data_IF_505790008732
#
_entry.id   IF_505790008732
#
_cell.length_a   1.000
_cell.length_b   1.000
_cell.length_c   1.000
_cell.angle_alpha   90.00
_cell.angle_beta   90.00
_cell.angle_gamma   90.00
#
_symmetry.space_group_name_H-M   'P 1'
#
loop_
_entity.id
_entity.type
_entity.pdbx_description
1 polymer ?
#
# COMPACT_ATOMS: atom_id res chain seq x y z
N UNK A 1 -11.11 -8.39 0.40
CA UNK A 1 -10.75 -8.54 1.80
C UNK A 1 -9.49 -9.80 1.67
N UNK A 2 -8.42 -9.76 1.35
CA UNK A 2 -7.28 -10.04 1.42
C UNK A 2 -6.99 -10.96 3.29
N UNK A 3 -6.98 -11.88 3.67
CA UNK A 3 -6.37 -11.85 4.82
C UNK A 3 -5.44 -12.37 4.70
N UNK A 4 -4.23 -12.19 5.30
CA UNK A 4 -2.64 -12.61 5.36
C UNK A 4 -2.69 -12.70 7.15
N UNK A 5 -2.11 -14.05 7.23
CA UNK A 5 -2.06 -14.82 8.53
C UNK A 5 -0.82 -14.01 9.28
N UNK A 6 -1.06 -14.12 10.88
CA UNK A 6 -0.41 -13.93 11.35
C UNK A 6 0.10 -15.24 12.19
N UNK A 7 1.59 -15.53 12.30
CA UNK A 7 1.98 -16.94 12.73
C UNK A 7 1.91 -16.97 14.59
N UNK A 8 0.94 -17.04 15.56
CA UNK A 8 0.53 -17.17 16.64
C UNK A 8 1.12 -18.86 16.90
N UNK A 9 2.54 -19.18 17.81
CA UNK A 9 2.55 -20.36 18.31
C UNK A 9 2.17 -20.58 18.83
N UNK A 10 1.63 -21.83 19.36
CA UNK A 10 0.51 -22.50 20.83
C UNK A 10 2.43 -22.30 21.48
N UNK A 11 2.34 -22.08 22.50
CA UNK A 11 2.62 -22.77 23.84
C UNK A 11 2.24 -23.40 24.91
N UNK A 12 2.67 -24.65 25.12
CA UNK A 12 1.77 -25.75 25.97
C UNK A 12 2.35 -25.38 27.30
N UNK A 13 1.72 -25.28 27.84
CA UNK A 13 1.98 -25.26 29.93
C UNK A 13 1.97 -26.88 30.17
N UNK A 14 3.46 -26.86 31.50
CA UNK A 14 2.84 -28.16 32.05
C UNK A 14 4.39 -27.75 32.84
N UNK A 15 4.74 -27.29 33.98
CA UNK A 15 4.36 -27.99 35.00
C UNK A 15 5.55 -28.09 36.26
N UNK A 16 5.86 -27.70 37.35
CA UNK A 16 5.96 -27.60 38.26
C UNK A 16 8.44 -27.47 38.93
N UNK A 17 7.83 -26.66 40.12
CA UNK A 17 8.59 -26.79 41.43
C UNK A 17 10.23 -26.60 41.67
N UNK A 18 10.13 -25.69 42.88
CA UNK A 18 10.72 -25.80 43.58
C UNK A 18 12.33 -25.06 43.45
N UNK A 19 12.85 -24.19 44.18
CA UNK A 19 14.46 -24.09 44.80
C UNK A 19 14.71 -22.86 45.40
N UNK A 20 14.81 -22.23 46.60
CA UNK A 20 15.27 -21.43 46.93
C UNK A 20 16.91 -21.32 46.89
N UNK A 21 17.49 -20.26 46.82
CA UNK A 21 18.10 -19.89 47.74
C UNK A 21 19.14 -18.29 46.93
N UNK A 22 19.63 -17.19 47.60
CA UNK A 22 20.55 -16.46 48.18
C UNK A 22 20.83 -15.87 47.75
N UNK A 23 20.60 -14.20 47.91
CA UNK A 23 21.13 -12.68 47.83
C UNK A 23 22.38 -12.61 47.18
N UNK A 24 23.11 -11.27 46.59
CA UNK A 24 24.77 -11.15 46.27
C UNK A 24 24.18 -9.42 45.57
N UNK A 25 24.73 -8.79 46.11
CA UNK A 25 24.74 -7.02 45.51
C UNK A 25 25.13 -6.95 44.23
N UNK A 26 24.11 -6.14 44.03
CA UNK A 26 24.69 -4.92 42.87
C UNK A 26 25.63 -4.64 41.72
N UNK A 27 24.94 -5.29 40.89
CA UNK A 27 25.58 -4.87 39.07
C UNK A 27 24.61 -3.39 38.27
N UNK A 28 25.08 -2.46 38.29
CA UNK A 28 24.29 -1.15 37.30
C UNK A 28 23.51 -1.96 36.49
N UNK A 29 22.83 -1.79 35.91
CA UNK A 29 21.59 -1.82 35.20
C UNK A 29 21.85 -0.75 34.11
N UNK A 30 22.88 -1.34 33.29
CA UNK A 30 22.66 -0.30 31.82
C UNK A 30 21.30 -0.25 30.99
N UNK A 31 20.63 0.96 31.02
CA UNK A 31 19.28 1.17 30.81
C UNK A 31 19.26 0.62 29.22
N UNK A 32 18.45 -0.28 29.01
CA UNK A 32 17.77 -0.72 27.84
C UNK A 32 17.22 0.12 27.10
N UNK A 33 17.94 1.10 26.57
CA UNK A 33 17.21 1.76 25.09
C UNK A 33 15.80 0.96 24.57
N UNK A 34 14.86 1.21 25.09
CA UNK A 34 13.67 0.86 24.49
C UNK A 34 13.77 0.51 23.67
N UNK A 35 13.82 -0.32 22.66
CA UNK A 35 12.89 -1.04 21.38
C UNK A 35 11.07 -0.60 21.33
N UNK A 36 11.13 0.65 20.36
CA UNK A 36 9.96 1.32 20.19
C UNK A 36 8.50 0.15 20.21
N UNK A 37 7.98 -0.45 21.11
CA UNK A 37 7.01 -1.75 20.87
C UNK A 37 5.84 -1.16 19.52
N UNK A 38 6.30 -2.05 18.37
CA UNK A 38 4.93 -1.89 17.52
C UNK A 38 3.91 -1.59 17.78
N UNK A 39 3.03 -0.94 17.77
CA UNK A 39 1.55 -0.45 17.39
C UNK A 39 0.74 -1.43 17.37
N UNK A 40 -0.21 -1.90 18.35
CA UNK A 40 -0.80 -2.59 18.27
C UNK A 40 -2.27 -3.00 17.10
N UNK A 41 -2.78 -3.97 16.43
CA UNK A 41 -3.26 -3.52 15.36
C UNK A 41 -4.84 -2.90 15.80
N UNK A 42 -5.26 -2.93 16.88
CA UNK A 42 -6.41 -2.39 17.14
C UNK A 42 -6.17 -0.37 17.01
N UNK A 43 -4.80 -0.22 17.53
CA UNK A 43 -5.01 1.07 17.38
C UNK A 43 -4.53 1.75 16.02
N UNK A 44 -3.89 0.94 15.35
CA UNK A 44 -3.50 0.90 13.84
C UNK A 44 -5.19 1.23 13.29
N UNK A 45 -6.24 0.36 13.49
CA UNK A 45 -7.38 0.40 12.96
C UNK A 45 -8.26 1.63 12.72
N UNK A 46 -8.04 2.42 14.30
CA UNK A 46 -8.27 3.88 14.53
C UNK A 46 -7.99 5.03 14.13
N UNK A 47 -6.76 4.65 13.15
CA UNK A 47 -6.18 5.79 12.59
C UNK A 47 -6.57 6.33 11.61
N UNK A 48 -6.50 7.35 11.12
CA UNK A 48 -7.45 7.95 9.80
C UNK A 48 -5.97 8.04 8.79
N UNK A 49 -6.05 7.41 7.70
CA UNK A 49 -5.70 7.31 6.80
C UNK A 49 -6.24 7.53 5.31
N UNK A 50 -5.84 8.21 4.81
CA UNK A 50 -5.83 8.76 3.50
C UNK A 50 -4.38 8.26 2.66
N UNK A 51 -4.81 7.61 1.37
CA UNK A 51 -4.13 7.30 0.36
C UNK A 51 -4.89 7.28 -1.09
N UNK A 52 -3.05 7.61 -1.92
CA UNK A 52 -3.98 8.15 -3.38
C UNK A 52 -2.68 8.18 -4.05
N UNK A 53 -3.47 7.06 -5.39
CA UNK A 53 -2.68 6.50 -6.06
C UNK A 53 -2.54 7.63 -7.45
N UNK A 54 -1.57 8.20 -8.41
CA UNK A 54 -1.79 8.81 -9.51
C UNK A 54 -1.06 8.64 -10.38
N UNK A 55 -1.08 8.51 -11.35
CA UNK A 55 -0.57 7.67 -12.66
C UNK A 55 -0.30 8.58 -14.09
N UNK A 56 0.13 9.32 -14.36
CA UNK A 56 0.62 10.39 -15.28
C UNK A 56 1.04 9.44 -16.43
N UNK A 57 1.15 10.52 -17.92
CA UNK A 57 1.80 10.35 -19.21
C UNK A 57 2.87 10.80 -19.24
N UNK A 58 3.69 11.27 -19.88
CA UNK A 58 4.37 12.45 -20.13
C UNK A 58 4.05 12.94 -21.65
N UNK A 59 3.28 14.16 -21.38
CA UNK A 59 3.00 14.76 -22.92
C UNK A 59 3.66 15.46 -23.73
N UNK A 60 4.37 15.94 -23.17
CA UNK A 60 5.85 16.85 -24.13
C UNK A 60 7.25 16.18 -23.23
N UNK A 61 7.67 15.56 -24.17
CA UNK A 61 8.80 14.66 -23.48
C UNK A 61 10.42 16.23 -24.15
N UNK A 62 9.95 16.80 -25.19
CA UNK A 62 10.78 17.64 -25.64
C UNK A 62 10.87 18.66 -24.88
N UNK A 63 9.72 19.09 -24.49
CA UNK A 63 9.84 20.25 -23.20
C UNK A 63 9.96 20.22 -21.97
N UNK A 64 10.21 18.98 -21.30
CA UNK A 64 10.89 18.47 -20.08
C UNK A 64 12.02 18.08 -20.26
N UNK A 65 12.85 17.67 -21.59
CA UNK A 65 14.34 17.56 -21.72
C UNK A 65 14.70 18.94 -21.75
N UNK A 66 14.37 20.06 -22.51
CA UNK A 66 15.05 21.37 -23.00
C UNK A 66 14.63 22.33 -21.49
N UNK A 67 13.73 21.73 -20.10
CA UNK A 67 13.88 22.56 -19.57
C UNK A 67 15.18 21.89 -17.72
N UNK A 68 16.11 20.60 -18.33
CA UNK A 68 16.83 19.99 -17.89
C UNK A 68 16.32 18.99 -16.90
N UNK A 69 16.15 17.53 -17.46
CA UNK A 69 15.69 16.66 -16.40
C UNK A 69 16.09 16.29 -14.51
N UNK A 70 17.34 16.99 -14.59
CA UNK A 70 17.55 17.23 -13.11
C UNK A 70 16.84 18.22 -12.79
N UNK A 71 16.60 19.34 -13.01
CA UNK A 71 16.39 20.71 -12.45
C UNK A 71 14.42 20.13 -12.33
N UNK A 72 13.99 19.19 -13.54
CA UNK A 72 12.67 18.82 -13.05
C UNK A 72 12.43 18.03 -11.90
N UNK A 73 13.66 16.71 -11.80
CA UNK A 73 13.98 16.01 -10.51
C UNK A 73 13.84 16.23 -8.85
N UNK A 74 14.98 17.36 -9.41
CA UNK A 74 15.17 18.62 -7.85
C UNK A 74 13.86 19.07 -7.38
N UNK A 75 13.04 19.59 -8.71
CA UNK A 75 11.83 20.26 -7.96
C UNK A 75 10.44 19.18 -7.87
N UNK A 76 10.87 18.10 -7.83
CA UNK A 76 9.87 17.24 -7.70
C UNK A 76 10.24 16.54 -5.83
N UNK A 77 11.68 16.27 -6.02
CA UNK A 77 12.03 15.85 -4.49
C UNK A 77 12.17 16.88 -3.65
N UNK A 78 12.18 18.22 -4.13
CA UNK A 78 11.53 19.10 -3.34
C UNK A 78 10.15 19.35 -2.79
N UNK A 79 9.46 19.21 -3.58
CA UNK A 79 8.01 19.03 -3.37
C UNK A 79 7.98 17.90 -2.19
N UNK A 80 8.32 16.70 -2.67
CA UNK A 80 7.82 15.77 -1.50
C UNK A 80 8.95 15.88 -0.19
N UNK A 81 9.86 16.16 -0.18
CA UNK A 81 10.06 16.42 1.08
C UNK A 81 9.58 17.73 2.35
N UNK A 82 9.06 18.41 1.44
CA UNK A 82 8.18 19.82 2.16
C UNK A 82 7.04 19.02 2.17
N UNK A 83 6.32 17.69 1.48
CA UNK A 83 5.14 17.13 1.70
C UNK A 83 5.58 16.35 2.95
N UNK A 84 6.95 15.77 2.94
CA UNK A 84 6.89 15.27 4.36
C UNK A 84 6.74 15.99 5.39
N UNK A 85 7.90 16.69 5.46
CA UNK A 85 7.62 17.98 6.62
C UNK A 85 6.15 18.15 7.33
N UNK A 86 5.34 17.96 6.28
CA UNK A 86 4.14 17.98 6.62
C UNK A 86 3.43 16.62 7.23
N UNK A 87 3.78 15.84 7.65
CA UNK A 87 3.33 14.03 7.80
C UNK A 87 2.69 13.94 6.46
N UNK A 88 2.94 14.03 5.28
CA UNK A 88 2.50 13.28 3.67
C UNK A 88 3.56 12.46 3.96
N UNK A 89 3.29 11.21 3.61
CA UNK A 89 4.14 9.85 3.12
C UNK A 89 3.94 10.22 1.59
N UNK A 90 5.44 9.95 0.86
CA UNK A 90 5.58 9.24 -0.63
C UNK A 90 5.85 7.63 0.01
N UNK A 91 4.99 6.77 -0.37
CA UNK A 91 5.18 5.03 -0.43
C UNK A 91 6.12 5.06 -1.40
N UNK A 92 5.67 5.61 -1.96
CA UNK A 92 6.73 5.08 -3.85
C UNK A 92 6.41 6.09 -4.92
N UNK A 93 7.20 6.07 -5.69
CA UNK A 93 7.81 6.92 -7.47
C UNK A 93 7.76 5.19 -8.04
N UNK A 94 7.23 5.27 -8.88
CA UNK A 94 6.92 3.91 -9.60
C UNK A 94 7.08 4.45 -11.28
N UNK A 95 8.12 3.85 -12.20
CA UNK A 95 8.03 3.88 -13.12
C UNK A 95 7.18 2.45 -13.74
N UNK A 96 6.44 2.85 -14.69
CA UNK A 96 5.10 1.95 -15.48
C UNK A 96 5.10 2.04 -16.88
N UNK A 97 6.38 2.40 -17.83
CA UNK A 97 6.89 2.04 -18.94
C UNK A 97 6.99 1.14 -19.01
N UNK A 98 6.19 0.49 -20.45
CA UNK A 98 6.97 -0.76 -20.88
C UNK A 98 5.89 -1.88 -19.95
N UNK A 99 4.97 -1.46 -18.71
CA UNK A 99 4.21 -2.70 -17.83
C UNK A 99 2.87 -2.19 -19.06
N UNK A 100 2.81 -0.55 -19.17
CA UNK A 100 1.80 -0.03 -19.84
C UNK A 100 1.88 0.90 -20.89
N UNK A 101 1.18 0.99 -21.66
CA UNK A 101 1.21 1.55 -23.29
C UNK A 101 0.57 3.29 -23.21
N UNK A 102 -0.15 3.43 -22.52
CA UNK A 102 -1.05 4.58 -22.03
C UNK A 102 0.11 5.10 -20.78
N UNK A 103 0.75 4.94 -20.06
CA UNK A 103 1.05 5.78 -18.77
C UNK A 103 2.81 5.82 -18.72
N UNK A 104 3.31 5.87 -17.82
CA UNK A 104 4.61 6.35 -17.76
C UNK A 104 5.34 6.12 -16.19
N UNK A 105 4.56 6.97 -15.40
CA UNK A 105 4.69 6.95 -13.92
C UNK A 105 3.69 6.90 -12.95
N UNK A 106 3.91 6.79 -12.04
CA UNK A 106 3.05 6.59 -10.81
C UNK A 106 3.64 7.31 -9.51
N UNK A 107 2.69 8.15 -8.47
CA UNK A 107 2.97 8.53 -7.52
C UNK A 107 2.06 7.35 -6.59
N UNK A 108 2.15 7.17 -4.97
CA UNK A 108 1.49 6.83 -3.92
C UNK A 108 2.00 7.51 -2.76
N UNK A 109 0.74 8.39 -2.80
CA UNK A 109 0.72 9.10 -1.45
C UNK A 109 0.06 8.58 -0.44
N UNK A 110 0.63 8.97 1.08
CA UNK A 110 -0.69 8.58 2.23
C UNK A 110 -0.51 9.87 3.34
N UNK A 111 -2.00 10.04 3.52
CA UNK A 111 -1.89 11.22 4.60
C UNK A 111 -2.77 11.05 5.95
N UNK A 112 -3.36 11.85 6.57
CA UNK A 112 -4.19 12.02 7.36
C UNK A 112 -5.46 12.87 6.89
N UNK A 113 -5.34 13.73 6.09
CA UNK A 113 -6.17 14.61 5.35
C UNK A 113 -6.19 14.32 3.71
N UNK A 114 -7.43 14.27 3.35
CA UNK A 114 -7.51 14.13 1.92
C UNK A 114 -7.12 15.55 1.56
N UNK A 115 -7.76 17.01 1.83
CA UNK A 115 -7.30 18.11 1.42
C UNK A 115 -5.14 18.29 1.29
N UNK A 116 -4.90 17.28 2.50
CA UNK A 116 -2.88 17.58 1.82
C UNK A 116 -2.61 16.43 0.78
N UNK A 117 -3.67 15.45 0.45
CA UNK A 117 -3.58 15.06 -0.88
C UNK A 117 -3.87 15.35 -2.01
N UNK A 118 -4.82 15.97 -1.88
CA UNK A 118 -5.10 17.26 -3.02
C UNK A 118 -4.20 18.62 -3.09
N UNK A 119 -3.63 18.63 -2.12
CA UNK A 119 -3.19 20.15 -2.42
C UNK A 119 -1.34 19.68 -3.05
N UNK A 120 -1.23 18.30 -2.15
CA UNK A 120 0.30 17.66 -2.82
C UNK A 120 -0.13 17.26 -4.39
N UNK A 121 -1.24 16.95 -4.86
CA UNK A 121 -1.14 16.71 -6.10
C UNK A 121 -1.55 18.26 -7.44
N UNK A 122 -2.02 19.14 -6.58
CA UNK A 122 -2.83 20.71 -7.06
C UNK A 122 -0.74 21.11 -7.77
N UNK A 123 -0.01 21.13 -6.58
CA UNK A 123 1.03 21.52 -6.28
C UNK A 123 2.46 20.53 -7.06
N UNK A 124 2.30 19.48 -7.21
CA UNK A 124 2.41 18.78 -8.06
C UNK A 124 2.55 18.80 -9.88
N UNK A 125 1.53 19.19 -10.00
CA UNK A 125 1.05 19.45 -11.56
C UNK A 125 1.36 20.73 -11.71
N UNK A 126 1.69 21.80 -10.92
CA UNK A 126 2.68 22.96 -10.88
C UNK A 126 3.98 22.80 -11.37
N UNK A 127 4.57 21.86 -11.05
CA UNK A 127 5.75 21.48 -11.40
C UNK A 127 6.20 21.22 -12.49
N UNK A 128 7.40 21.42 -13.20
CA UNK A 128 8.04 21.34 -14.47
C UNK A 128 7.64 19.85 -15.27
N UNK A 129 7.83 18.85 -14.25
CA UNK A 129 7.42 17.31 -14.84
C UNK A 129 5.75 17.09 -14.82
N UNK A 130 5.15 17.91 -13.89
CA UNK A 130 3.38 17.70 -14.18
C UNK A 130 2.86 18.54 -14.94
N UNK A 131 3.83 19.37 -15.27
CA UNK A 131 2.98 20.96 -16.47
C UNK A 131 3.74 19.73 -17.93
N UNK A 132 4.87 19.24 -17.95
CA UNK A 132 4.90 18.53 -19.00
C UNK A 132 4.15 16.94 -19.03
N UNK A 133 3.01 16.78 -18.34
CA UNK A 133 2.51 15.09 -18.12
C UNK A 133 0.97 15.46 -17.92
N UNK A 134 0.35 14.57 -18.51
CA UNK A 134 -1.10 14.36 -18.44
C UNK A 134 -1.42 13.14 -17.10
N UNK A 135 -2.79 13.63 -16.72
CA UNK A 135 -3.24 12.61 -15.57
C UNK A 135 -3.57 11.61 -16.85
N UNK A 136 -3.43 10.19 -16.38
CA UNK A 136 -4.44 8.69 -16.64
C UNK A 136 -5.49 8.45 -16.19
N UNK A 137 -4.56 8.36 -14.42
CA UNK A 137 -5.59 8.24 -13.81
C UNK A 137 -5.81 8.24 -12.41
N UNK A 138 -6.25 8.80 -11.05
CA UNK A 138 -5.99 9.42 -9.94
C UNK A 138 -7.19 9.13 -9.15
N UNK A 139 -6.42 8.34 -7.90
CA UNK A 139 -7.66 7.69 -7.22
C UNK A 139 -7.43 7.86 -6.03
N UNK A 140 -8.35 8.19 -4.50
CA UNK A 140 -8.46 8.54 -3.05
C UNK A 140 -9.20 7.61 -2.79
N UNK A 141 -8.49 6.58 -1.94
CA UNK A 141 -9.10 5.88 -0.66
C UNK A 141 -8.65 5.93 0.56
N UNK A 142 -9.75 5.54 1.72
CA UNK A 142 -9.40 5.83 3.12
C UNK A 142 -9.44 4.54 3.73
N UNK A 143 -8.27 4.19 4.31
CA UNK A 143 -7.91 2.94 5.68
C UNK A 143 -9.26 3.24 6.17
N UNK A 144 -10.11 1.98 6.28
CA UNK A 144 -11.04 1.40 7.05
C UNK A 144 -10.86 0.21 7.60
N UNK A 145 -11.17 -0.75 8.91
CA UNK A 145 -10.54 -1.89 9.63
C UNK A 145 -11.21 -2.76 8.86
N UNK A 146 -11.27 -4.16 8.39
CA UNK A 146 -11.62 -4.97 7.71
C UNK A 146 -13.06 -5.57 8.44
N UNK A 147 -13.86 -5.83 7.28
CA UNK A 147 -15.18 -6.65 8.20
C UNK A 147 -14.62 -7.31 8.70
N UNK A 148 -14.07 -8.51 8.49
CA UNK A 148 -14.00 -10.11 9.42
C UNK A 148 -12.78 -10.30 9.36
N UNK A 149 -11.91 -9.23 9.57
CA UNK A 149 -10.44 -9.68 10.03
C UNK A 149 -10.15 -7.86 10.26
N UNK A 150 -9.99 -8.13 11.92
CA UNK A 150 -9.17 -6.54 12.51
C UNK A 150 -8.21 -6.61 12.27
N UNK A 151 -7.64 -7.92 12.41
CA UNK A 151 -6.02 -7.57 12.75
C UNK A 151 -5.19 -7.21 11.35
N UNK A 152 -6.30 -7.74 10.11
CA UNK A 152 -5.42 -7.23 9.30
C UNK A 152 -5.06 -6.52 9.06
N UNK A 153 -4.35 -5.35 8.91
CA UNK A 153 -3.63 -4.56 8.39
C UNK A 153 -3.33 -3.88 7.39
N UNK A 154 -2.95 -2.87 6.51
CA UNK A 154 -2.56 -2.53 5.31
C UNK A 154 -1.34 -2.25 5.28
N UNK A 155 -0.02 -2.79 4.82
CA UNK A 155 1.30 -2.37 4.99
C UNK A 155 1.53 -0.76 5.14
N UNK A 156 1.04 -0.21 4.41
CA UNK A 156 1.28 1.25 3.92
C UNK A 156 0.56 2.00 5.55
N UNK A 157 -0.35 0.99 6.30
CA UNK A 157 -0.83 1.72 7.46
C UNK A 157 -0.41 1.40 8.85
N UNK A 158 0.36 0.36 8.21
CA UNK A 158 1.68 -0.42 9.53
C UNK A 158 3.66 0.11 9.60
N UNK A 159 3.08 1.45 8.48
CA UNK A 159 4.17 1.81 8.47
C UNK A 159 5.30 0.16 7.79
N UNK A 160 5.30 -0.62 6.93
CA UNK A 160 6.29 -1.43 6.35
C UNK A 160 6.84 -0.51 5.02
N UNK A 161 8.16 -1.04 5.35
CA UNK A 161 8.92 -0.23 3.86
C UNK A 161 8.39 -1.31 3.12
N UNK A 162 8.01 -0.25 1.31
CA UNK A 162 7.67 -0.64 0.69
C UNK A 162 8.66 -1.55 -0.12
N UNK A 163 7.78 -2.26 -1.15
CA UNK A 163 8.74 -3.54 -1.74
C UNK A 163 9.46 -2.71 -3.18
N UNK A 164 10.03 -3.63 -4.21
CA UNK A 164 10.51 -3.44 -5.03
C UNK A 164 9.36 -3.08 -6.09
N UNK A 165 8.25 -3.61 -6.66
CA UNK A 165 7.79 -3.77 -7.29
C UNK A 165 6.15 -3.03 -6.69
N UNK A 166 5.00 -2.89 -7.53
CA UNK A 166 3.69 -2.65 -6.80
C UNK A 166 2.51 -3.11 -8.13
N UNK A 167 1.70 -3.72 -7.75
CA UNK A 167 0.92 -3.75 -8.68
C UNK A 167 -0.55 -3.03 -8.27
N UNK A 168 -1.24 -1.93 -8.55
CA UNK A 168 -2.47 -1.21 -8.14
C UNK A 168 -3.52 -1.37 -9.12
N UNK A 169 -4.47 -1.39 -8.62
CA UNK A 169 -6.12 -1.67 -9.37
C UNK A 169 -7.35 -1.40 -9.01
N UNK A 170 -8.74 -1.03 -9.28
CA UNK A 170 -9.55 -0.91 -8.83
C UNK A 170 -10.52 -2.43 -8.91
N UNK A 171 -11.27 -2.44 -6.84
CA UNK A 171 -12.39 -3.49 -7.66
C UNK A 171 -13.77 -3.01 -7.07
N UNK A 172 -14.56 -3.65 -7.66
CA UNK A 172 -16.01 -3.44 -7.59
C UNK A 172 -16.73 -4.88 -7.14
N UNK A 173 -17.30 -5.18 -5.98
CA UNK A 173 -18.14 -6.47 -5.56
C UNK A 173 -19.71 -6.81 -7.06
N UNK A 174 -20.10 -7.62 -7.12
CA UNK A 174 -21.32 -7.93 -7.91
C UNK A 174 -22.32 -7.50 -6.34
N UNK A 175 -23.24 -7.03 -7.84
CA UNK A 175 -24.59 -6.26 -6.82
C UNK A 175 -24.99 -7.71 -5.37
N UNK A 176 -25.10 -8.92 -5.48
CA UNK A 176 -25.40 -9.74 -4.43
C UNK A 176 -24.49 -9.56 -3.47
N UNK A 177 -23.14 -9.42 -3.36
CA UNK A 177 -22.47 -9.78 -2.22
C UNK A 177 -22.63 -9.05 -1.39
N UNK A 178 -22.82 -7.88 -0.85
CA UNK A 178 -23.68 -7.35 0.11
C UNK A 178 -25.00 -7.59 0.20
N UNK A 179 -25.73 -7.73 -0.25
CA UNK A 179 -26.87 -8.95 0.46
C UNK A 179 -26.83 -10.08 0.50
N UNK A 180 -25.69 -10.97 0.54
CA UNK A 180 -25.75 -12.08 1.02
C UNK A 180 -25.55 -12.33 2.32
N UNK A 181 -25.81 -13.58 3.01
CA UNK A 181 -25.34 -13.83 4.68
C UNK A 181 -24.34 -13.14 4.62
N UNK A 182 -23.77 -12.69 6.01
CA UNK A 182 -23.08 -11.98 6.67
C UNK A 182 -21.69 -13.65 7.21
N UNK A 183 -22.29 -14.99 7.29
CA UNK A 183 -21.69 -15.91 7.28
C UNK A 183 -20.85 -16.75 6.17
N UNK A 184 -21.71 -16.68 5.29
CA UNK A 184 -21.67 -17.07 3.36
C UNK A 184 -20.14 -16.19 3.52
N UNK A 185 -20.66 -14.74 3.09
CA UNK A 185 -19.38 -13.70 3.22
C UNK A 185 -18.11 -14.05 4.06
N UNK A 186 -17.95 -14.28 5.16
CA UNK A 186 -17.12 -14.50 6.25
C UNK A 186 -16.38 -16.31 5.43
N UNK A 187 -17.18 -16.97 5.10
CA UNK A 187 -16.74 -18.63 4.65
C UNK A 187 -15.97 -18.19 3.32
N UNK A 188 -16.31 -16.82 2.40
CA UNK A 188 -15.37 -17.30 1.48
C UNK A 188 -14.43 -16.24 1.31
N UNK A 189 -14.28 -15.31 2.11
CA UNK A 189 -13.04 -14.48 2.04
C UNK A 189 -12.31 -15.23 3.74
N UNK A 190 -12.76 -16.29 4.20
CA UNK A 190 -11.23 -17.15 5.29
C UNK A 190 -10.99 -18.08 3.93
N UNK A 191 -11.66 -18.41 2.90
CA UNK A 191 -11.49 -19.57 1.55
C UNK A 191 -10.22 -18.61 0.74
N UNK A 192 -10.48 -17.27 0.81
CA UNK A 192 -9.93 -16.51 0.10
C UNK A 192 -8.49 -16.38 0.64
N UNK A 193 -8.68 -15.84 1.98
CA UNK A 193 -7.82 -15.72 3.10
C UNK A 193 -6.44 -16.53 3.57
N UNK A 194 -7.03 -18.02 3.29
CA UNK A 194 -6.35 -19.07 3.71
C UNK A 194 -5.32 -19.61 2.22
N UNK A 195 -5.89 -19.51 1.02
CA UNK A 195 -5.24 -19.35 0.04
C UNK A 195 -3.45 -18.11 0.07
N UNK A 196 -4.10 -16.78 -0.13
CA UNK A 196 -3.52 -15.74 -0.06
C UNK A 196 -1.96 -15.97 1.37
N UNK A 197 -1.89 -17.48 1.90
CA UNK A 197 -1.07 -17.46 3.02
C UNK A 197 -0.10 -18.10 2.60
N UNK A 198 0.14 -18.71 1.32
CA UNK A 198 1.14 -19.07 0.31
C UNK A 198 1.94 -18.42 -0.48
N UNK A 199 1.75 -16.80 0.22
CA UNK A 199 2.65 -15.98 -0.62
C UNK A 199 2.82 -14.56 0.54
N UNK A 200 3.44 -14.74 1.92
CA UNK A 200 4.11 -13.81 2.90
C UNK A 200 5.37 -13.19 2.52
N UNK A 201 5.22 -13.23 1.46
CA UNK A 201 5.99 -12.47 0.81
C UNK A 201 5.86 -10.95 -0.11
N UNK A 202 3.79 -11.00 -0.52
CA UNK A 202 3.62 -10.41 -1.06
C UNK A 202 2.39 -9.62 -0.09
N UNK A 203 2.75 -8.65 0.32
CA UNK A 203 2.27 -7.41 0.78
C UNK A 203 0.79 -7.00 0.18
N UNK A 204 -0.33 -7.17 0.94
CA UNK A 204 -2.16 -6.49 0.63
C UNK A 204 -1.89 -5.36 1.23
N UNK A 205 -2.86 -4.33 0.52
CA UNK A 205 -3.26 -3.31 0.44
C UNK A 205 -4.32 -3.05 0.35
N UNK A 206 -5.64 -3.53 0.79
CA UNK A 206 -7.11 -3.33 0.30
C UNK A 206 -7.45 -2.17 1.14
N UNK A 207 -8.20 -1.38 0.20
CA UNK A 207 -8.57 0.03 0.87
C UNK A 207 -10.11 0.22 0.61
N UNK A 208 -11.25 0.38 1.51
CA UNK A 208 -12.56 1.31 0.50
C UNK A 208 -12.20 2.71 0.23
N UNK A 209 -12.82 2.89 -1.14
CA UNK A 209 -12.52 4.10 -1.33
C UNK A 209 -14.51 4.64 -1.81
N UNK A 210 -15.61 3.89 -1.77
CA UNK A 210 -17.06 4.45 -1.84
C UNK A 210 -17.25 5.71 -1.94
N UNK A 211 -17.66 6.19 -2.68
CA UNK A 211 -18.07 7.46 -2.94
C UNK A 211 -16.76 9.00 -3.38
N UNK A 212 -15.38 8.14 -3.52
CA UNK A 212 -14.64 9.09 -3.50
C UNK A 212 -14.36 8.86 -4.78
N UNK A 213 -14.06 8.30 -5.60
CA UNK A 213 -14.56 7.79 -6.95
C UNK A 213 -15.28 6.79 -7.47
N UNK A 214 -15.18 6.25 -8.53
CA UNK A 214 -15.80 5.13 -9.25
C UNK A 214 -16.15 4.11 -8.81
N UNK A 215 -14.96 3.59 -7.86
CA UNK A 215 -15.11 1.98 -7.47
C UNK A 215 -15.50 2.59 -5.83
N UNK A 216 -15.58 0.83 -5.56
CA UNK A 216 -15.61 0.26 -3.74
C UNK A 216 -14.00 0.33 -3.63
N UNK A 217 -13.16 -0.74 -3.91
CA UNK A 217 -12.02 -0.87 -3.26
C UNK A 217 -10.68 -0.56 -4.54
N UNK A 218 -9.93 0.22 -3.80
CA UNK A 218 -8.15 -0.21 -4.79
C UNK A 218 -7.49 -1.03 -3.60
N UNK A 219 -6.83 -1.76 -4.74
CA UNK A 219 -5.85 -2.66 -3.80
C UNK A 219 -4.33 -2.29 -4.34
N UNK A 220 -3.72 -2.98 -3.26
CA UNK A 220 -2.24 -2.62 -4.09
C UNK A 220 -1.26 -3.63 -3.78
N UNK A 221 -0.92 -4.17 -4.47
CA UNK A 221 0.11 -5.40 -4.07
C UNK A 221 1.58 -5.17 -4.40
N UNK A 222 2.42 -5.44 -2.87
CA UNK A 222 3.70 -5.26 -3.46
C UNK A 222 4.81 -6.47 -3.47
N UNK A 223 5.53 -6.30 -3.82
CA UNK A 223 6.59 -7.85 -3.61
C UNK A 223 7.76 -7.22 -4.12
N UNK A 224 8.99 -7.70 -3.81
CA UNK A 224 10.20 -7.89 -4.31
C UNK A 224 10.46 -8.28 -5.60
N UNK A 225 9.74 -9.25 -6.14
CA UNK A 225 9.85 -10.24 -7.39
C UNK A 225 8.30 -10.03 -7.32
N UNK A 226 8.09 -9.41 -8.91
CA UNK A 226 7.30 -9.15 -9.96
C UNK A 226 5.95 -10.63 -9.90
N UNK A 227 6.78 -11.34 -10.85
CA UNK A 227 6.08 -12.96 -10.98
C UNK A 227 5.25 -13.40 -9.38
N UNK A 228 5.99 -13.08 -8.21
CA UNK A 228 5.54 -13.26 -7.10
C UNK A 228 3.94 -12.86 -6.75
N UNK A 229 3.28 -11.64 -7.66
CA UNK A 229 2.17 -10.81 -7.62
C UNK A 229 1.62 -11.59 -8.16
N UNK A 230 1.77 -11.75 -9.78
CA UNK A 230 1.04 -12.58 -10.72
C UNK A 230 0.64 -14.32 -9.99
N UNK A 231 1.68 -15.14 -9.38
CA UNK A 231 1.53 -16.23 -8.89
C UNK A 231 0.51 -15.96 -7.60
N UNK A 232 0.47 -15.33 -6.89
CA UNK A 232 -1.11 -15.04 -5.89
C UNK A 232 -2.00 -14.46 -6.64
N UNK A 233 -2.15 -13.66 -7.63
CA UNK A 233 -3.08 -13.16 -8.29
C UNK A 233 -4.07 -14.47 -9.20
N UNK A 234 -3.15 -15.26 -10.23
CA UNK A 234 -3.80 -16.39 -10.53
C UNK A 234 -4.13 -17.34 -9.73
N UNK A 235 -3.46 -17.58 -8.41
CA UNK A 235 -3.74 -18.68 -7.38
C UNK A 235 -5.30 -18.23 -6.67
N UNK A 236 -5.40 -17.14 -6.49
CA UNK A 236 -6.78 -16.55 -5.87
C UNK A 236 -7.99 -16.55 -7.19
N UNK A 237 -7.73 -16.75 -8.23
CA UNK A 237 -8.84 -16.71 -9.24
C UNK A 237 -9.79 -18.01 -8.99
N UNK A 238 -8.96 -18.71 -8.22
CA UNK A 238 -9.42 -20.04 -7.91
C UNK A 238 -10.75 -19.91 -7.15
N UNK A 239 -10.46 -18.59 -5.83
CA UNK A 239 -11.54 -18.85 -4.72
C UNK A 239 -12.98 -18.27 -4.95
N UNK A 240 -13.70 -18.90 -4.52
CA UNK A 240 -15.76 -18.27 -4.74
C UNK A 240 -15.71 -16.98 -4.41
N UNK A 241 -14.71 -16.08 -4.03
CA UNK A 241 -15.18 -14.98 -3.73
C UNK A 241 -14.88 -14.14 -5.30
N UNK A 242 -14.20 -14.82 -6.03
CA UNK A 242 -13.92 -14.50 -7.68
C UNK A 242 -15.56 -14.21 -8.40
N UNK A 243 -16.57 -15.18 -8.11
CA UNK A 243 -17.65 -15.20 -8.52
C UNK A 243 -18.64 -14.06 -8.20
N UNK A 244 -17.73 -13.17 -7.18
CA UNK A 244 -18.78 -11.80 -6.45
C UNK A 244 -17.64 -10.61 -7.05
N UNK A 245 -16.62 -10.59 -8.29
CA UNK A 245 -16.10 -9.41 -8.83
C UNK A 245 -16.79 -8.95 -10.20
N UNK A 246 -17.12 -8.09 -10.08
CA UNK A 246 -17.44 -7.51 -11.30
C UNK A 246 -16.64 -6.47 -12.15
N UNK A 247 -15.41 -5.21 -11.73
CA UNK A 247 -14.93 -4.83 -12.04
C UNK A 247 -13.81 -5.28 -11.55
N UNK A 248 -12.44 -4.88 -12.59
CA UNK A 248 -10.87 -5.27 -12.08
C UNK A 248 -9.76 -4.43 -12.58
N UNK A 249 -10.45 -3.64 -13.27
CA UNK A 249 -9.46 -2.50 -14.29
C UNK A 249 -9.70 -1.52 -14.12
N UNK A 250 -8.47 -0.49 -14.61
CA UNK A 250 -7.18 -0.90 -15.14
C UNK A 250 -6.30 -1.01 -13.86
N UNK A 251 -5.00 -2.07 -14.44
CA UNK A 251 -4.40 -2.15 -13.61
C UNK A 251 -2.77 -1.64 -13.69
N UNK A 252 -2.18 -0.89 -12.99
CA UNK A 252 -1.15 0.06 -12.89
C UNK A 252 -0.08 -0.90 -12.34
N UNK A 253 0.75 -1.32 -13.26
CA UNK A 253 2.24 -1.91 -11.84
C UNK A 253 3.24 -1.10 -12.60
N UNK A 254 4.55 -1.20 -11.43
CA UNK A 254 5.35 -0.32 -11.77
C UNK A 254 6.43 -0.21 -10.43
N UNK A 255 7.68 -0.81 -11.44
CA UNK A 255 9.12 -0.98 -11.03
C UNK A 255 9.07 0.67 -9.80
N UNK A 256 9.70 0.47 -8.44
CA UNK A 256 9.75 1.81 -7.18
C UNK A 256 11.20 2.04 -7.91
N UNK A 257 11.26 3.51 -8.12
CA UNK A 257 12.67 4.19 -8.18
C UNK A 257 12.99 5.13 -6.74
N UNK A 258 14.32 5.64 -6.87
CA UNK A 258 14.48 6.94 -6.84
C UNK A 258 14.08 8.31 -7.66
N UNK A 259 13.03 9.29 -7.06
CA UNK A 259 12.60 10.69 -7.78
C UNK A 259 13.53 10.73 -8.78
N UNK A 260 14.73 11.28 -9.05
CA UNK A 260 16.03 11.09 -9.72
C UNK A 260 16.41 10.34 -11.01
N UNK A 261 15.81 8.71 -10.83
CA UNK A 261 16.52 7.79 -12.01
C UNK A 261 15.36 7.77 -12.78
N UNK A 262 13.59 7.98 -12.05
CA UNK A 262 12.23 8.58 -12.43
C UNK A 262 12.17 8.80 -13.57
N UNK A 263 12.63 10.36 -13.07
CA UNK A 263 13.08 11.04 -14.27
C UNK A 263 13.53 11.11 -15.20
N UNK A 264 14.79 10.85 -14.91
CA UNK A 264 16.17 10.43 -15.85
C UNK A 264 15.19 9.17 -16.83
N UNK A 265 14.35 8.16 -16.45
CA UNK A 265 14.00 7.50 -17.61
C UNK A 265 12.93 8.19 -18.40
N UNK A 266 12.32 9.40 -18.21
CA UNK A 266 11.00 9.95 -18.94
C UNK A 266 11.49 10.40 -20.17
N UNK A 267 12.91 10.70 -20.60
CA UNK A 267 13.47 11.63 -21.10
C UNK A 267 13.26 10.72 -23.03
#
# INVERSE_FOLDING_TARGET
>A
MIAVADNGGMADEQGMAGGQEMAGPDSMSTQDAGAARKPKARDLNEVVRYTMWSVFRVADRVALEAGGLGNAAAEVSDLLDQAAGKGIITRGCYDVQGLRADADFMFWWVASSPDDLQDLYVRFRRTRLGRCSEPVWSVMALHRPAEFNKSHIPAFVAEEEPRAYVSVYPFVRSYQWYLLDPAERRRMLAEHGMMAREYPDVRANTVPCFSLNDYEWILAFEADELHRILDLMRHLRGSQARLHTRVEIPFYTGRRKPVRELVASLA
#
